data_IF_169607988458
#
_entry.id   IF_169607988458
#
_cell.length_a   1.000
_cell.length_b   1.000
_cell.length_c   1.000
_cell.angle_alpha   90.00
_cell.angle_beta   90.00
_cell.angle_gamma   90.00
#
_symmetry.space_group_name_H-M   'P 1'
#
loop_
_entity.id
_entity.type
_entity.pdbx_description
1 polymer ?
#
# COMPACT_ATOMS: atom_id res chain seq x y z
N UNK A 1 24.77 -59.40 13.16
CA UNK A 1 24.45 -59.83 11.78
C UNK A 1 24.59 -58.72 10.91
N UNK A 2 25.52 -58.49 10.07
CA UNK A 2 26.10 -58.28 8.84
C UNK A 2 25.29 -58.69 7.98
N UNK A 3 25.23 -57.33 6.75
CA UNK A 3 25.97 -57.71 5.46
C UNK A 3 25.88 -56.41 4.79
N UNK A 4 27.35 -56.32 4.06
CA UNK A 4 27.61 -55.11 3.25
C UNK A 4 26.62 -55.55 1.89
N UNK A 5 26.84 -54.13 1.06
CA UNK A 5 27.20 -54.31 -0.75
C UNK A 5 26.48 -52.84 -1.00
N UNK A 6 27.86 -51.88 -2.14
CA UNK A 6 29.21 -51.81 -2.52
C UNK A 6 28.71 -51.17 -3.91
N UNK A 7 30.00 -50.54 -3.92
CA UNK A 7 30.19 -49.90 -6.17
C UNK A 7 29.67 -48.66 -5.93
N UNK A 8 30.37 -48.08 -6.67
CA UNK A 8 31.59 -47.59 -7.50
C UNK A 8 31.60 -45.66 -7.80
N UNK A 9 33.06 -45.38 -7.57
CA UNK A 9 34.36 -45.66 -8.27
C UNK A 9 34.31 -44.37 -9.70
N UNK A 10 35.10 -43.20 -9.48
CA UNK A 10 36.16 -42.87 -10.24
C UNK A 10 36.78 -41.92 -10.26
N UNK A 11 38.21 -42.00 -10.09
CA UNK A 11 39.25 -41.64 -10.76
C UNK A 11 39.54 -40.39 -11.36
N UNK A 12 40.63 -39.20 -10.91
CA UNK A 12 41.97 -39.44 -11.01
C UNK A 12 42.60 -39.10 -12.08
N UNK A 13 43.38 -38.08 -12.10
CA UNK A 13 44.45 -38.07 -12.84
C UNK A 13 45.00 -36.37 -13.29
N UNK A 14 45.89 -35.44 -12.42
CA UNK A 14 47.18 -35.59 -12.35
C UNK A 14 47.92 -35.00 -14.13
N UNK A 15 48.71 -33.80 -13.96
CA UNK A 15 50.07 -34.07 -13.39
C UNK A 15 50.79 -32.61 -14.05
N UNK A 16 51.87 -32.64 -13.12
CA UNK A 16 53.22 -31.32 -13.51
C UNK A 16 52.86 -30.34 -14.07
N UNK A 17 53.75 -28.95 -13.40
CA UNK A 17 55.23 -28.68 -12.58
C UNK A 17 56.29 -28.82 -14.14
N UNK A 18 56.42 -27.41 -14.00
CA UNK A 18 58.17 -26.81 -13.66
C UNK A 18 58.37 -25.54 -14.28
N UNK A 19 59.45 -25.05 -13.03
CA UNK A 19 60.16 -23.92 -13.17
C UNK A 19 61.24 -23.66 -14.30
N UNK A 20 61.30 -22.16 -14.80
CA UNK A 20 62.79 -21.85 -15.09
C UNK A 20 62.73 -20.86 -14.27
N UNK A 21 63.98 -20.55 -13.42
CA UNK A 21 64.29 -18.80 -12.83
C UNK A 21 65.21 -18.55 -13.65
N UNK A 22 65.77 -17.21 -14.34
CA UNK A 22 66.87 -16.56 -14.72
C UNK A 22 66.64 -15.28 -14.29
N UNK A 23 67.32 -14.81 -13.44
CA UNK A 23 67.91 -13.24 -13.22
C UNK A 23 69.30 -13.15 -13.74
N UNK A 24 69.62 -11.73 -14.61
CA UNK A 24 70.82 -11.48 -14.42
C UNK A 24 71.12 -9.60 -15.46
N UNK A 25 71.27 -8.91 -14.81
CA UNK A 25 72.02 -8.09 -15.28
C UNK A 25 72.10 -6.97 -16.67
N UNK A 26 72.13 -5.27 -16.74
CA UNK A 26 72.64 -4.57 -16.15
C UNK A 26 72.52 -3.53 -17.30
N UNK A 27 73.63 -2.27 -16.95
CA UNK A 27 72.43 -1.29 -16.91
C UNK A 27 73.26 0.10 -17.45
N UNK A 28 72.51 1.56 -17.59
CA UNK A 28 73.17 2.65 -17.96
C UNK A 28 72.98 3.13 -19.51
N UNK A 29 72.74 4.12 -19.76
CA UNK A 29 72.69 5.19 -20.82
C UNK A 29 71.77 5.84 -22.08
N UNK A 30 71.20 7.21 -21.88
CA UNK A 30 72.00 7.93 -23.21
C UNK A 30 70.33 8.36 -24.15
N UNK A 31 69.59 9.02 -23.72
CA UNK A 31 69.12 10.50 -24.89
C UNK A 31 69.01 10.12 -25.92
N UNK A 32 67.50 10.81 -26.45
CA UNK A 32 67.85 11.38 -27.21
C UNK A 32 66.47 11.88 -27.79
N UNK A 33 66.17 12.86 -28.32
CA UNK A 33 65.33 14.01 -29.44
C UNK A 33 63.54 13.96 -28.26
N UNK A 34 62.81 15.02 -28.37
CA UNK A 34 61.80 15.91 -28.29
C UNK A 34 61.34 16.10 -29.62
N UNK A 35 59.72 16.56 -30.19
CA UNK A 35 59.09 16.98 -29.84
C UNK A 35 58.03 17.26 -29.70
N UNK A 36 57.03 18.60 -29.06
CA UNK A 36 55.67 18.78 -29.33
C UNK A 36 54.74 18.09 -29.52
N UNK A 37 54.30 17.65 -28.51
CA UNK A 37 52.69 16.56 -28.84
C UNK A 37 51.67 17.76 -28.09
N UNK A 38 51.52 18.63 -29.36
CA UNK A 38 49.58 18.96 -29.45
C UNK A 38 48.62 18.88 -28.41
N UNK A 39 48.38 20.39 -27.87
CA UNK A 39 47.95 20.46 -26.45
C UNK A 39 45.97 20.49 -27.43
N UNK A 40 45.27 19.36 -27.21
CA UNK A 40 43.95 18.84 -27.44
C UNK A 40 42.88 20.16 -26.84
N UNK A 41 42.59 21.26 -27.62
CA UNK A 41 41.54 22.03 -27.24
C UNK A 41 40.57 21.19 -26.08
N UNK A 42 40.21 21.87 -24.53
CA UNK A 42 38.96 21.44 -24.19
C UNK A 42 37.86 20.82 -24.64
N UNK A 43 37.61 19.71 -24.41
CA UNK A 43 36.49 19.13 -25.07
C UNK A 43 34.97 19.98 -23.93
N UNK A 44 34.39 21.04 -24.84
CA UNK A 44 33.27 21.84 -24.42
C UNK A 44 32.66 20.75 -23.23
N UNK A 45 32.57 19.90 -22.84
CA UNK A 45 31.02 19.51 -22.29
C UNK A 45 29.84 20.29 -22.23
N UNK A 46 29.09 20.65 -23.25
CA UNK A 46 27.90 21.08 -23.37
C UNK A 46 26.90 20.24 -22.00
N UNK A 47 26.56 21.39 -21.54
CA UNK A 47 25.25 20.71 -20.45
C UNK A 47 24.05 19.45 -20.80
N UNK A 48 24.49 18.75 -20.54
CA UNK A 48 23.17 18.04 -20.78
C UNK A 48 22.14 18.38 -20.10
N UNK A 49 21.49 18.92 -20.61
CA UNK A 49 19.83 19.57 -20.31
C UNK A 49 18.81 18.31 -20.47
N UNK A 50 19.10 18.21 -19.04
CA UNK A 50 17.55 17.09 -18.66
C UNK A 50 16.66 17.92 -18.92
N UNK A 51 15.82 17.84 -19.96
CA UNK A 51 14.47 18.02 -20.28
C UNK A 51 13.51 17.62 -18.63
N UNK A 52 14.18 17.61 -17.66
CA UNK A 52 12.86 16.71 -16.82
C UNK A 52 11.58 18.13 -17.46
N UNK A 53 10.58 17.09 -17.71
CA UNK A 53 10.06 17.67 -18.00
C UNK A 53 8.88 18.16 -16.42
N UNK A 54 9.52 19.07 -16.05
CA UNK A 54 8.37 19.99 -15.01
C UNK A 54 7.67 20.58 -15.29
N UNK A 55 6.40 19.41 -14.87
CA UNK A 55 4.90 19.21 -14.89
C UNK A 55 4.83 20.59 -13.94
N UNK A 56 4.49 21.67 -14.68
CA UNK A 56 3.86 22.75 -13.76
C UNK A 56 3.38 22.60 -12.38
N UNK A 57 3.63 23.40 -11.15
CA UNK A 57 2.64 22.89 -10.34
C UNK A 57 1.07 23.26 -10.68
N UNK A 58 0.33 22.10 -10.22
CA UNK A 58 -1.11 22.59 -10.59
C UNK A 58 -1.69 23.56 -8.80
N UNK A 59 -2.27 24.15 -9.12
CA UNK A 59 -2.48 25.39 -8.21
C UNK A 59 -3.37 24.81 -7.48
N UNK A 60 -3.00 25.17 -5.45
CA UNK A 60 -3.50 24.57 -4.11
C UNK A 60 -4.94 24.24 -4.47
N UNK A 61 -5.74 25.37 -5.48
CA UNK A 61 -7.20 25.59 -5.42
C UNK A 61 -7.82 24.17 -6.01
N UNK A 62 -7.05 23.55 -6.59
CA UNK A 62 -7.48 22.35 -7.68
C UNK A 62 -7.54 21.39 -6.64
N UNK A 63 -7.16 20.87 -5.54
CA UNK A 63 -7.40 20.18 -4.35
C UNK A 63 -8.68 20.57 -3.51
N UNK A 64 -9.00 21.73 -3.31
CA UNK A 64 -10.37 21.78 -3.08
C UNK A 64 -11.66 21.52 -3.76
N UNK A 65 -11.54 21.40 -5.31
CA UNK A 65 -12.19 21.52 -6.27
C UNK A 65 -12.68 19.73 -6.25
N UNK A 66 -11.50 18.68 -6.41
CA UNK A 66 -11.08 17.43 -6.27
C UNK A 66 -11.78 16.81 -4.73
N UNK A 67 -11.82 17.13 -3.67
CA UNK A 67 -11.91 16.82 -2.63
C UNK A 67 -13.95 17.51 -2.25
N UNK A 68 -14.16 18.46 -2.81
CA UNK A 68 -15.71 19.00 -2.54
C UNK A 68 -16.60 17.27 -3.98
N UNK A 69 -15.95 17.59 -4.82
CA UNK A 69 -16.26 16.44 -6.38
C UNK A 69 -16.43 15.15 -5.82
N UNK A 70 -15.39 14.48 -4.83
CA UNK A 70 -15.52 13.47 -4.21
C UNK A 70 -16.44 13.46 -3.44
N UNK A 71 -16.67 14.47 -2.65
CA UNK A 71 -17.70 14.55 -2.02
C UNK A 71 -18.92 14.35 -2.53
N UNK A 72 -19.56 15.16 -2.98
CA UNK A 72 -20.83 14.92 -3.66
C UNK A 72 -21.19 14.20 -4.99
N UNK A 73 -19.97 13.46 -5.42
CA UNK A 73 -20.03 12.23 -6.04
C UNK A 73 -20.44 11.19 -5.10
N UNK A 74 -19.66 10.72 -4.27
CA UNK A 74 -19.88 9.89 -2.73
C UNK A 74 -21.05 9.83 -2.41
N UNK A 75 -21.56 11.06 -1.71
CA UNK A 75 -22.92 10.81 -1.09
C UNK A 75 -24.06 10.94 -2.31
N UNK A 76 -23.97 11.69 -4.08
CA UNK A 76 -25.18 10.77 -4.64
C UNK A 76 -24.89 9.33 -4.79
N UNK A 77 -23.65 8.93 -5.41
CA UNK A 77 -23.94 7.76 -5.54
C UNK A 77 -23.91 6.32 -4.40
N UNK A 78 -24.31 7.19 -2.87
CA UNK A 78 -24.40 6.56 -2.12
C UNK A 78 -25.82 6.30 -0.83
N UNK A 79 -26.63 7.69 -1.65
CA UNK A 79 -27.60 8.51 -1.22
C UNK A 79 -28.85 7.34 -1.35
N UNK A 80 -29.25 6.59 -2.35
CA UNK A 80 -30.57 5.26 -2.30
C UNK A 80 -29.97 4.85 -1.02
N UNK A 81 -28.98 4.61 -0.79
CA UNK A 81 -28.31 2.91 0.27
C UNK A 81 -29.28 3.70 1.79
N UNK A 82 -28.87 4.63 2.07
CA UNK A 82 -29.69 5.54 3.30
C UNK A 82 -31.18 5.42 3.42
N UNK A 83 -31.77 4.75 2.89
CA UNK A 83 -33.20 4.22 2.88
C UNK A 83 -33.12 2.83 2.72
N UNK A 84 -32.00 2.26 3.02
CA UNK A 84 -32.18 0.91 2.87
C UNK A 84 -32.25 0.13 4.81
N UNK A 85 -32.42 -0.52 4.90
CA UNK A 85 -32.94 -1.15 6.20
C UNK A 85 -31.91 -2.14 6.34
N UNK A 86 -31.55 -2.74 7.79
CA UNK A 86 -30.87 -4.20 7.98
C UNK A 86 -31.42 -5.13 7.04
N UNK A 87 -30.25 -5.88 6.52
CA UNK A 87 -31.26 -7.31 5.90
C UNK A 87 -30.75 -8.31 6.67
N UNK A 88 -31.56 -9.67 6.15
CA UNK A 88 -31.79 -10.85 7.12
C UNK A 88 -30.70 -11.66 6.64
N UNK A 89 -29.74 -11.39 6.20
CA UNK A 89 -28.16 -12.41 5.99
C UNK A 89 -27.11 -12.68 6.97
N UNK A 90 -26.67 -11.54 7.27
CA UNK A 90 -25.31 -11.66 8.27
C UNK A 90 -25.80 -10.10 9.19
N UNK A 91 -26.34 -9.27 8.91
CA UNK A 91 -27.03 -8.22 10.18
C UNK A 91 -27.63 -8.29 11.02
N UNK A 92 -28.15 -9.58 11.46
CA UNK A 92 -28.65 -10.41 11.90
C UNK A 92 -27.74 -10.81 13.54
N UNK A 93 -26.54 -11.61 12.95
CA UNK A 93 -25.54 -11.83 13.93
C UNK A 93 -24.67 -10.86 14.28
N UNK A 94 -24.53 -9.53 13.35
CA UNK A 94 -23.59 -8.87 12.90
C UNK A 94 -24.05 -7.65 13.78
N UNK A 95 -25.04 -7.59 13.98
CA UNK A 95 -26.19 -5.98 14.39
C UNK A 95 -27.05 -6.17 14.90
N UNK A 96 -28.26 -6.79 14.99
CA UNK A 96 -29.41 -6.96 15.70
C UNK A 96 -29.31 -8.08 16.97
N UNK A 97 -28.11 -8.77 16.46
CA UNK A 97 -28.24 -10.39 17.79
C UNK A 97 -27.19 -10.10 18.31
N UNK A 98 -26.16 -8.85 18.29
CA UNK A 98 -24.95 -8.84 18.65
C UNK A 98 -25.24 -8.14 20.12
N UNK A 99 -24.93 -8.76 21.30
CA UNK A 99 -25.36 -8.11 22.22
C UNK A 99 -23.91 -7.34 22.97
N UNK A 100 -22.99 -7.65 22.57
CA UNK A 100 -21.48 -6.47 22.64
C UNK A 100 -21.33 -5.20 22.26
N UNK A 101 -22.33 -5.17 20.88
CA UNK A 101 -22.49 -3.57 20.46
C UNK A 101 -23.55 -2.77 21.09
N UNK A 102 -24.07 -3.24 22.26
CA UNK A 102 -25.70 -2.59 22.87
C UNK A 102 -24.72 -1.68 24.17
N UNK A 103 -23.32 -2.04 24.26
CA UNK A 103 -22.96 -0.29 25.46
C UNK A 103 -21.64 -0.63 25.16
N UNK A 104 -20.56 0.60 25.22
CA UNK A 104 -19.93 0.93 25.30
C UNK A 104 -18.73 0.87 26.25
N UNK A 105 -19.48 -0.54 28.03
CA UNK A 105 -18.52 -0.90 28.72
C UNK A 105 -17.22 -1.85 28.25
N UNK A 106 -16.39 -1.21 29.30
CA UNK A 106 -14.48 -1.90 28.96
C UNK A 106 -14.54 -3.39 29.03
N UNK A 107 -15.66 -3.90 29.38
CA UNK A 107 -15.96 -5.35 29.41
C UNK A 107 -16.01 -5.73 28.04
N UNK A 108 -17.16 -5.02 27.47
CA UNK A 108 -17.56 -5.14 26.25
C UNK A 108 -16.39 -5.33 24.99
N UNK A 109 -15.85 -3.75 25.17
CA UNK A 109 -14.50 -3.56 24.37
C UNK A 109 -13.30 -4.55 24.64
N UNK A 110 -13.09 -5.27 25.84
CA UNK A 110 -11.89 -5.69 25.61
C UNK A 110 -12.44 -7.05 25.17
N UNK A 111 -13.94 -7.26 25.73
CA UNK A 111 -14.40 -8.82 24.40
C UNK A 111 -14.63 -8.73 22.86
N UNK A 112 -14.27 -7.73 22.86
CA UNK A 112 -14.45 -7.58 20.92
C UNK A 112 -12.62 -7.43 20.77
N UNK A 113 -11.66 -7.32 21.12
CA UNK A 113 -10.32 -7.22 21.02
C UNK A 113 -9.94 -8.61 21.72
N UNK A 114 -10.49 -9.56 22.10
CA UNK A 114 -10.15 -10.71 22.82
C UNK A 114 -10.20 -11.91 21.77
N UNK A 115 -9.30 -12.48 20.75
CA UNK A 115 -9.94 -13.37 19.72
C UNK A 115 -10.04 -14.83 20.01
N UNK A 116 -10.06 -14.81 21.57
CA UNK A 116 -10.61 -16.08 22.33
C UNK A 116 -12.57 -15.91 22.68
N UNK A 117 -12.64 -14.84 22.74
CA UNK A 117 -13.91 -14.67 22.97
C UNK A 117 -15.28 -15.55 21.71
N UNK A 118 -16.27 -15.87 22.48
CA UNK A 118 -17.19 -16.33 22.11
C UNK A 118 -17.86 -15.89 20.38
N UNK A 119 -17.40 -16.23 19.29
CA UNK A 119 -17.59 -15.70 18.56
C UNK A 119 -18.69 -15.71 17.49
N UNK A 120 -20.08 -16.57 17.97
CA UNK A 120 -21.21 -17.08 17.50
C UNK A 120 -21.76 -15.85 18.61
N UNK A 121 -21.54 -15.20 19.54
CA UNK A 121 -21.76 -13.93 20.12
C UNK A 121 -21.97 -12.38 19.28
N UNK A 122 -20.47 -12.65 18.75
CA UNK A 122 -20.06 -11.50 18.57
C UNK A 122 -19.32 -11.46 16.54
N UNK A 123 -21.03 -11.98 16.48
CA UNK A 123 -20.96 -11.75 14.33
C UNK A 123 -20.03 -12.87 13.76
N UNK A 124 -19.71 -14.07 14.28
CA UNK A 124 -18.91 -15.03 13.42
C UNK A 124 -17.52 -15.04 13.14
N UNK A 125 -17.24 -13.61 13.12
CA UNK A 125 -15.69 -13.16 13.00
C UNK A 125 -15.24 -12.43 13.79
N UNK A 126 -13.94 -11.89 13.90
CA UNK A 126 -12.46 -11.53 14.47
C UNK A 126 -12.92 -10.03 13.46
N UNK A 127 -13.39 -9.21 14.07
CA UNK A 127 -13.45 -7.43 13.25
C UNK A 127 -13.82 -7.16 14.41
N UNK A 128 -12.54 -7.05 15.42
CA UNK A 128 -13.13 -5.90 16.41
C UNK A 128 -13.16 -4.21 16.59
N UNK A 129 -12.13 -3.26 15.25
CA UNK A 129 -12.82 -2.03 15.20
C UNK A 129 -13.90 -2.21 14.21
N UNK A 130 -14.89 -3.16 13.46
CA UNK A 130 -16.19 -3.19 13.01
C UNK A 130 -16.91 -3.32 14.61
N UNK A 131 -17.00 -4.13 15.30
CA UNK A 131 -17.56 -4.07 16.52
C UNK A 131 -17.71 -3.07 17.00
N UNK A 132 -16.62 -2.72 17.81
CA UNK A 132 -16.19 -1.38 18.12
C UNK A 132 -17.09 -0.16 17.23
N UNK A 133 -16.98 -0.25 16.24
CA UNK A 133 -17.87 1.05 15.51
C UNK A 133 -19.18 0.77 15.47
N UNK A 134 -19.49 -0.50 15.15
CA UNK A 134 -21.04 -0.86 15.27
C UNK A 134 -21.58 -0.16 16.89
N UNK A 135 -21.07 -0.92 17.55
CA UNK A 135 -20.82 -0.23 19.21
C UNK A 135 -20.88 1.51 19.64
N UNK A 136 -20.23 2.47 18.78
CA UNK A 136 -20.36 3.22 18.72
C UNK A 136 -21.54 3.69 18.00
N UNK A 137 -22.37 3.42 16.79
CA UNK A 137 -23.37 3.86 16.07
C UNK A 137 -24.75 3.49 17.11
N UNK A 138 -24.41 2.20 17.35
CA UNK A 138 -25.61 2.17 18.83
C UNK A 138 -25.90 3.09 19.93
N UNK A 139 -24.38 3.67 20.33
CA UNK A 139 -24.40 4.78 21.36
C UNK A 139 -25.66 5.99 21.22
N UNK A 140 -25.38 6.07 19.89
CA UNK A 140 -25.79 7.21 19.21
C UNK A 140 -27.17 6.88 18.63
N UNK A 141 -27.55 6.01 18.05
CA UNK A 141 -28.90 6.14 17.19
C UNK A 141 -29.50 4.55 16.98
N UNK A 142 -29.35 3.72 18.27
CA UNK A 142 -29.74 2.30 18.58
C UNK A 142 -29.01 1.49 17.50
N UNK A 143 -30.53 0.88 17.25
CA UNK A 143 -30.89 0.46 16.31
C UNK A 143 -31.16 0.75 14.88
N UNK A 144 -30.95 2.13 14.57
CA UNK A 144 -31.33 2.67 13.08
C UNK A 144 -30.18 2.44 12.10
N UNK A 145 -31.45 1.43 10.96
CA UNK A 145 -29.80 1.25 10.07
C UNK A 145 -29.40 2.42 9.20
N UNK A 146 -29.73 3.80 8.89
CA UNK A 146 -30.24 5.17 8.32
C UNK A 146 -28.49 5.76 8.87
N UNK A 147 -28.39 5.12 10.60
CA UNK A 147 -27.67 6.07 11.34
C UNK A 147 -26.47 4.71 10.92
N UNK A 148 -25.87 3.30 10.66
CA UNK A 148 -25.10 3.10 10.22
C UNK A 148 -24.13 3.14 8.55
N UNK A 149 -25.49 3.43 7.94
CA UNK A 149 -25.05 4.19 6.29
C UNK A 149 -24.70 4.99 6.33
N UNK A 150 -25.17 5.99 7.08
CA UNK A 150 -24.15 7.43 7.04
C UNK A 150 -23.22 7.37 7.67
N UNK A 151 -22.76 6.51 8.76
CA UNK A 151 -21.62 6.05 9.43
C UNK A 151 -20.39 5.86 8.56
N UNK A 152 -21.30 4.61 7.47
CA UNK A 152 -20.23 4.12 6.64
C UNK A 152 -20.04 5.04 5.16
N UNK A 153 -21.04 5.59 4.67
CA UNK A 153 -20.83 6.48 3.80
C UNK A 153 -19.58 7.84 4.29
N UNK A 154 -19.80 7.82 5.36
CA UNK A 154 -19.12 8.90 6.03
C UNK A 154 -17.28 8.89 6.26
N UNK A 155 -16.50 7.73 6.44
CA UNK A 155 -15.96 6.62 6.64
C UNK A 155 -15.35 6.88 4.92
N UNK A 156 -16.68 6.15 3.82
CA UNK A 156 -15.95 6.01 2.47
C UNK A 156 -15.28 7.51 1.89
N UNK A 157 -16.12 8.53 2.44
CA UNK A 157 -15.41 10.06 2.12
C UNK A 157 -13.76 10.05 2.28
N UNK A 158 -13.81 9.83 3.84
CA UNK A 158 -13.10 10.42 4.24
C UNK A 158 -11.86 9.52 3.64
N UNK A 159 -11.84 8.05 3.44
CA UNK A 159 -10.85 7.30 2.40
C UNK A 159 -10.82 7.45 1.34
N UNK A 160 -11.56 8.48 0.73
CA UNK A 160 -11.74 8.96 -0.53
C UNK A 160 -10.81 10.00 -0.38
N UNK A 161 -10.56 11.22 0.12
CA UNK A 161 -10.58 12.25 0.34
C UNK A 161 -8.43 11.64 0.76
N UNK A 162 -8.55 10.70 1.84
CA UNK A 162 -7.14 10.13 1.73
C UNK A 162 -6.42 9.70 0.67
N UNK A 163 -7.11 8.86 -0.03
CA UNK A 163 -6.55 8.49 -1.33
C UNK A 163 -6.25 9.26 -2.40
N UNK A 164 -6.79 10.60 -2.93
CA UNK A 164 -6.90 11.41 -2.86
C UNK A 164 -5.23 12.30 -2.77
N UNK A 165 -5.29 12.53 -1.28
CA UNK A 165 -3.77 12.97 -0.87
C UNK A 165 -2.54 12.49 -0.67
N UNK A 166 -2.77 10.94 -0.71
CA UNK A 166 -1.64 9.91 -1.03
C UNK A 166 -1.39 9.58 -2.19
N UNK A 167 -2.16 9.62 -3.61
CA UNK A 167 -2.15 9.73 -4.55
C UNK A 167 -1.27 11.23 -5.45
N UNK A 168 -1.70 12.40 -4.84
CA UNK A 168 -1.00 13.94 -4.98
C UNK A 168 0.37 13.91 -4.26
N UNK A 169 0.89 13.09 -3.04
CA UNK A 169 1.83 12.98 -2.36
C UNK A 169 2.94 11.99 -3.43
N UNK A 170 2.46 10.60 -3.09
CA UNK A 170 3.09 10.14 -4.40
C UNK A 170 3.70 9.84 -5.81
N UNK A 171 2.78 10.94 -6.46
CA UNK A 171 3.17 11.52 -7.59
C UNK A 171 3.32 12.48 -8.14
N UNK A 172 3.46 13.51 -7.17
CA UNK A 172 3.62 14.96 -7.02
C UNK A 172 2.94 15.87 -7.80
N UNK A 173 1.40 15.47 -8.25
CA UNK A 173 0.80 15.93 -9.21
C UNK A 173 -0.65 15.58 -8.87
N UNK A 174 -1.02 17.25 -8.26
CA UNK A 174 -2.42 17.31 -7.73
C UNK A 174 -3.88 16.07 -8.27
N UNK A 175 -3.21 16.75 -9.59
CA UNK A 175 -4.60 16.06 -10.59
C UNK A 175 -4.67 14.78 -10.94
N UNK A 176 -3.60 14.06 -10.29
CA UNK A 176 -3.46 12.30 -10.23
C UNK A 176 -4.34 11.61 -9.24
N UNK A 177 -4.29 12.41 -7.72
CA UNK A 177 -4.77 12.45 -6.88
C UNK A 177 -5.96 12.65 -7.18
N UNK A 178 -6.44 13.74 -7.65
CA UNK A 178 -7.98 13.89 -7.95
C UNK A 178 -9.03 13.63 -8.26
N UNK A 179 -8.24 12.30 -9.49
CA UNK A 179 -8.35 11.75 -9.97
C UNK A 179 -8.73 10.25 -9.39
N UNK A 180 -7.57 9.85 -9.10
CA UNK A 180 -7.50 8.54 -8.11
C UNK A 180 -8.89 8.63 -7.06
N UNK A 181 -8.83 9.32 -6.45
CA UNK A 181 -9.86 9.46 -4.93
C UNK A 181 -11.11 9.57 -5.93
N UNK A 182 -11.70 10.50 -7.00
CA UNK A 182 -13.13 10.04 -7.74
C UNK A 182 -13.24 9.01 -7.91
N UNK A 183 -12.19 8.02 -8.17
CA UNK A 183 -12.62 6.76 -8.97
C UNK A 183 -12.79 6.20 -8.18
N UNK A 184 -12.05 6.39 -6.72
CA UNK A 184 -12.28 5.30 -5.79
C UNK A 184 -13.42 5.55 -5.30
N UNK A 185 -13.77 7.15 -4.78
CA UNK A 185 -14.77 7.18 -4.13
C UNK A 185 -16.98 6.63 -5.03
N UNK A 186 -16.48 6.33 -6.61
CA UNK A 186 -17.33 6.09 -7.33
C UNK A 186 -17.26 5.05 -7.66
N UNK A 187 -16.29 3.77 -7.28
CA UNK A 187 -16.15 2.45 -7.87
C UNK A 187 -17.24 1.72 -7.42
N UNK A 188 -17.90 0.79 -7.70
CA UNK A 188 -18.63 -0.13 -7.44
C UNK A 188 -18.14 -1.49 -6.42
N UNK A 189 -16.47 -1.60 -6.69
CA UNK A 189 -16.08 -2.50 -5.71
C UNK A 189 -16.90 -2.01 -4.36
N UNK A 190 -16.69 -0.93 -3.80
CA UNK A 190 -16.84 -0.15 -2.96
C UNK A 190 -18.28 -0.53 -2.06
N UNK A 191 -19.03 -1.23 -3.10
CA UNK A 191 -21.15 -0.68 -2.90
C UNK A 191 -21.19 -2.21 -1.48
N UNK A 192 -20.46 -2.99 -1.35
CA UNK A 192 -20.12 -3.89 -0.47
C UNK A 192 -20.44 -3.22 1.25
N UNK A 193 -18.88 -2.69 1.27
CA UNK A 193 -18.08 -2.05 2.15
C UNK A 193 -19.37 -0.81 2.87
N UNK A 194 -19.76 -0.19 1.62
CA UNK A 194 -20.39 1.27 1.86
C UNK A 194 -22.23 1.03 2.16
N UNK A 195 -22.54 0.01 1.54
CA UNK A 195 -24.26 -0.11 1.60
C UNK A 195 -24.98 -0.78 1.96
N UNK A 196 -23.91 -2.30 2.33
CA UNK A 196 -24.30 -3.49 3.11
C UNK A 196 -24.15 -3.12 4.43
N UNK A 197 -24.23 -4.05 5.82
CA UNK A 197 -24.46 -3.63 6.70
C UNK A 197 -24.19 -4.91 7.69
#
# INVERSE_FOLDING_TARGET
MSKKKKKKTQASKQSSAKQSNRQSTDPTTAKAAQPASEKSPPVSKAPKTERQSAALPSPPWLLWVFAGAIVVSACVAYWPGLGNGFTNWDDNWLITGNRFIRDLSWQNIQTMFNPMAPREELGNEYLPLRDLSYAINYAFDGLNPRAYHATNLLLHVFNSLLVMLFAARLTGRRWIGGIAGLLFAVHPVHVEAVSWL
#
